data_IF_182771135829
#
_entry.id   IF_182771135829
#
_cell.length_a   1.000
_cell.length_b   1.000
_cell.length_c   1.000
_cell.angle_alpha   90.00
_cell.angle_beta   90.00
_cell.angle_gamma   90.00
#
_symmetry.space_group_name_H-M   'P 1'
#
loop_
_entity.id
_entity.type
_entity.pdbx_description
1 polymer ?
#
# COMPACT_ATOMS: atom_id res chain seq x y z
N UNK A 1 -0.69 21.72 -5.16
CA UNK A 1 -0.40 22.85 -5.11
C UNK A 1 0.91 23.26 -5.19
N UNK A 2 0.89 24.76 -5.56
CA UNK A 2 2.52 25.58 -5.93
C UNK A 2 2.34 26.46 -4.89
N UNK A 3 3.38 26.78 -4.34
CA UNK A 3 3.44 27.54 -3.21
C UNK A 3 5.33 28.24 -3.55
N UNK A 4 4.78 29.82 -3.08
CA UNK A 4 6.09 30.62 -3.41
C UNK A 4 7.10 30.13 -1.83
N UNK A 5 8.15 29.60 -2.66
CA UNK A 5 9.25 29.68 -1.42
C UNK A 5 10.49 29.91 -1.29
N UNK A 6 11.09 31.15 -0.77
CA UNK A 6 12.45 31.80 -1.20
C UNK A 6 12.54 31.94 -2.51
N UNK A 7 11.35 32.87 -2.99
CA UNK A 7 11.48 32.93 -4.17
C UNK A 7 11.07 32.29 -5.84
N UNK A 8 11.07 31.64 -5.44
CA UNK A 8 11.11 29.88 -6.29
C UNK A 8 9.68 29.54 -5.99
N UNK A 9 8.80 29.04 -7.42
CA UNK A 9 7.52 28.28 -7.13
C UNK A 9 8.34 26.57 -7.06
N UNK A 10 7.44 26.19 -5.46
CA UNK A 10 7.50 25.21 -5.08
C UNK A 10 6.04 24.53 -5.28
N UNK A 11 5.87 22.79 -5.65
CA UNK A 11 5.18 22.02 -5.71
C UNK A 11 4.41 21.16 -4.30
N UNK A 12 4.21 21.25 -4.18
CA UNK A 12 3.77 20.64 -2.50
C UNK A 12 2.09 19.75 -2.50
N UNK A 13 2.76 18.40 -2.24
CA UNK A 13 1.48 17.68 -2.13
C UNK A 13 0.99 17.49 -0.49
N UNK A 14 -0.59 17.07 -0.27
CA UNK A 14 -0.77 16.88 0.95
C UNK A 14 -1.24 15.50 0.83
N UNK A 15 -1.25 14.98 1.99
CA UNK A 15 -2.16 13.63 2.58
C UNK A 15 -2.31 14.03 4.07
N UNK A 16 -3.60 13.43 4.00
CA UNK A 16 -4.64 14.44 5.05
C UNK A 16 -4.68 12.71 5.64
N UNK A 17 -4.53 12.34 7.09
CA UNK A 17 -4.80 11.15 7.85
C UNK A 17 -5.98 11.28 8.73
N UNK A 18 -6.88 10.53 8.76
CA UNK A 18 -7.87 10.72 10.02
C UNK A 18 -7.05 9.70 11.08
N UNK A 19 -7.08 10.38 12.77
CA UNK A 19 -6.71 9.97 13.68
C UNK A 19 -7.73 9.29 14.92
N UNK A 20 -8.99 10.45 14.51
CA UNK A 20 -10.10 9.72 15.37
C UNK A 20 -11.50 10.33 14.32
N UNK A 21 -12.49 10.95 15.13
CA UNK A 21 -13.51 11.26 14.13
C UNK A 21 -13.69 12.60 14.22
N UNK A 22 -12.21 13.42 14.81
CA UNK A 22 -12.05 14.84 15.19
C UNK A 22 -10.58 15.57 15.18
N UNK A 23 -9.73 13.99 14.72
CA UNK A 23 -8.27 14.74 14.77
C UNK A 23 -7.90 14.28 13.61
N UNK A 24 -7.05 14.60 13.03
CA UNK A 24 -6.20 14.77 11.71
C UNK A 24 -5.01 14.82 12.00
N UNK A 25 -3.81 14.03 11.12
CA UNK A 25 -2.19 14.44 10.87
C UNK A 25 -2.39 15.14 9.20
N UNK A 26 -1.45 16.34 8.79
CA UNK A 26 -1.92 15.98 7.48
C UNK A 26 0.19 15.99 7.00
N UNK A 27 0.63 15.32 5.96
CA UNK A 27 1.55 15.48 5.95
C UNK A 27 2.04 16.29 4.47
N UNK A 28 2.72 17.23 4.17
CA UNK A 28 3.23 17.93 3.37
C UNK A 28 4.17 17.77 2.63
N UNK A 29 4.41 17.17 1.51
CA UNK A 29 5.54 16.81 0.68
C UNK A 29 6.08 17.77 -0.40
N UNK A 30 7.14 18.37 0.23
CA UNK A 30 7.92 19.27 -0.96
C UNK A 30 8.38 18.60 -2.17
N UNK A 31 8.03 18.88 -3.37
CA UNK A 31 7.94 18.69 -4.73
C UNK A 31 6.93 17.81 -5.29
N UNK A 32 5.74 17.64 -4.14
CA UNK A 32 4.81 16.91 -5.11
C UNK A 32 4.34 15.96 -3.79
N UNK A 33 3.41 14.94 -4.28
CA UNK A 33 3.01 13.66 -3.84
C UNK A 33 4.02 12.56 -4.19
N UNK A 34 4.34 11.54 -2.97
CA UNK A 34 4.62 10.26 -3.12
C UNK A 34 4.92 9.69 -4.81
N UNK A 35 5.60 9.37 -5.54
CA UNK A 35 5.51 8.75 -7.10
C UNK A 35 4.70 9.63 -8.04
N UNK A 36 4.61 11.14 -7.36
CA UNK A 36 3.96 12.46 -8.61
C UNK A 36 4.87 13.26 -8.52
N UNK A 37 6.41 13.50 -8.27
CA UNK A 37 8.02 14.74 -7.81
C UNK A 37 8.41 14.38 -6.65
N UNK A 38 7.28 13.80 -5.41
CA UNK A 38 8.48 13.67 -4.31
C UNK A 38 9.49 12.51 -4.31
N UNK A 39 10.75 12.18 -4.11
CA UNK A 39 11.30 11.48 -3.85
C UNK A 39 11.84 11.21 -2.23
N UNK A 40 12.21 9.53 -1.76
CA UNK A 40 12.67 9.35 -0.64
C UNK A 40 13.91 10.28 0.13
N UNK A 41 13.82 10.89 1.03
CA UNK A 41 14.57 11.95 1.81
C UNK A 41 14.22 13.25 1.42
N UNK A 42 13.88 13.92 0.69
CA UNK A 42 13.41 15.30 0.52
C UNK A 42 12.43 15.35 1.59
N UNK A 43 12.33 17.09 1.50
CA UNK A 43 11.73 17.55 2.60
C UNK A 43 9.98 16.56 2.80
N UNK A 44 9.64 16.87 3.99
CA UNK A 44 8.31 16.84 4.59
C UNK A 44 7.71 17.52 5.70
N UNK A 45 6.67 18.04 5.47
CA UNK A 45 6.34 18.87 7.28
C UNK A 45 4.89 18.28 7.73
N UNK A 46 4.92 18.14 9.09
CA UNK A 46 3.70 17.62 9.19
C UNK A 46 2.80 18.46 10.01
N UNK A 47 1.59 18.52 10.26
CA UNK A 47 0.68 19.49 11.41
C UNK A 47 -0.35 18.55 11.63
N UNK A 48 -0.64 19.10 12.60
CA UNK A 48 -1.79 18.33 13.72
C UNK A 48 -3.12 19.11 13.13
N UNK A 49 -4.02 18.01 13.34
CA UNK A 49 -5.91 19.14 12.85
C UNK A 49 -6.59 18.28 13.87
N UNK A 50 -7.49 19.88 14.11
CA UNK A 50 -8.57 19.47 14.71
C UNK A 50 -9.77 20.01 14.72
N UNK A 51 -10.71 19.06 14.46
CA UNK A 51 -11.95 19.79 13.87
C UNK A 51 -12.97 20.45 14.93
N UNK A 52 -13.45 21.32 15.23
CA UNK A 52 -14.28 21.75 16.01
C UNK A 52 -15.67 22.93 14.81
N UNK A 53 -16.76 21.84 15.02
CA UNK A 53 -18.08 22.49 13.97
C UNK A 53 -17.62 22.20 12.69
N UNK A 54 -17.35 22.98 11.55
CA UNK A 54 -16.98 22.61 10.37
C UNK A 54 -15.63 23.26 9.96
N UNK A 55 -15.07 23.59 11.06
CA UNK A 55 -13.37 24.29 10.99
C UNK A 55 -12.29 22.98 11.17
N UNK A 56 -11.22 22.81 10.54
CA UNK A 56 -10.24 22.01 11.36
C UNK A 56 -9.08 23.22 11.41
N UNK A 57 -8.91 23.18 12.52
CA UNK A 57 -7.61 24.04 12.89
C UNK A 57 -6.25 23.01 13.00
N UNK A 58 -5.33 23.45 11.92
CA UNK A 58 -4.20 22.68 11.92
C UNK A 58 -2.96 23.23 12.66
N UNK A 59 -1.98 22.59 13.79
CA UNK A 59 -0.68 23.19 14.36
C UNK A 59 0.15 22.60 13.50
N UNK A 60 1.49 23.39 13.23
CA UNK A 60 2.73 23.04 12.55
C UNK A 60 3.28 22.59 14.22
N UNK A 61 4.54 21.81 13.70
CA UNK A 61 5.48 21.27 14.04
C UNK A 61 6.63 22.80 15.11
N UNK A 62 6.62 23.99 14.23
CA UNK A 62 7.49 25.25 14.59
C UNK A 62 5.81 26.14 15.24
N UNK A 63 4.76 25.82 15.42
CA UNK A 63 3.69 25.91 16.16
C UNK A 63 2.94 27.05 15.59
N UNK A 64 3.33 27.26 14.54
CA UNK A 64 2.19 27.77 13.42
C UNK A 64 0.98 27.21 13.27
N UNK A 65 -0.06 28.21 13.31
CA UNK A 65 -1.60 27.97 12.95
C UNK A 65 -2.31 28.25 11.31
N UNK A 66 -2.78 27.29 11.26
CA UNK A 66 -3.70 27.51 9.76
C UNK A 66 -5.11 26.85 10.24
N UNK A 67 -6.04 27.86 9.33
CA UNK A 67 -7.49 27.23 9.39
C UNK A 67 -8.14 26.88 8.36
N UNK A 68 -8.65 25.76 8.41
CA UNK A 68 -9.54 25.44 6.72
C UNK A 68 -10.81 24.47 7.40
N UNK A 69 -11.84 24.28 5.93
CA UNK A 69 -12.97 23.85 6.08
C UNK A 69 -12.94 22.70 4.75
N UNK A 70 -14.20 21.80 4.60
CA UNK A 70 -13.90 20.96 3.96
C UNK A 70 -14.74 21.53 2.57
N UNK A 71 -14.46 21.39 1.46
CA UNK A 71 -15.43 22.23 0.49
C UNK A 71 -15.23 21.01 -0.70
N UNK A 72 -16.35 21.04 -1.38
CA UNK A 72 -16.18 20.30 -2.44
C UNK A 72 -14.92 19.58 -3.42
N UNK A 73 -14.45 21.04 -3.72
CA UNK A 73 -13.11 20.78 -4.62
C UNK A 73 -11.78 20.29 -4.06
N UNK A 74 -12.23 20.05 -2.15
CA UNK A 74 -10.58 19.91 -1.38
C UNK A 74 -10.73 20.39 -0.01
N UNK A 75 -9.79 21.11 0.04
CA UNK A 75 -9.57 21.37 1.63
C UNK A 75 -9.55 23.28 1.09
N UNK A 76 -10.31 23.90 1.68
CA UNK A 76 -10.44 25.40 1.65
C UNK A 76 -9.82 25.81 2.88
N UNK A 77 -8.73 26.46 2.66
CA UNK A 77 -7.79 27.76 3.74
C UNK A 77 -9.35 29.00 3.68
N UNK A 78 -9.02 28.98 5.15
CA UNK A 78 -10.15 30.33 5.38
C UNK A 78 -9.20 31.36 6.40
N UNK A 79 -9.64 32.57 6.20
CA UNK A 79 -9.15 33.90 7.09
C UNK A 79 -9.98 33.65 8.02
N UNK A 80 -9.70 34.74 9.50
CA UNK A 80 -10.44 35.19 10.40
C UNK A 80 -11.99 34.94 10.62
N UNK A 81 -12.45 35.54 8.91
CA UNK A 81 -13.83 35.93 9.05
C UNK A 81 -14.33 34.55 8.89
N UNK A 82 -13.64 33.22 8.79
CA UNK A 82 -13.63 31.77 8.27
C UNK A 82 -14.35 32.17 6.74
N UNK A 83 -14.05 32.87 5.99
CA UNK A 83 -14.02 33.12 4.63
C UNK A 83 -13.30 32.19 3.66
N UNK A 84 -13.23 31.05 2.65
CA UNK A 84 -12.62 30.70 1.81
C UNK A 84 -11.67 31.49 0.81
N UNK A 85 -10.42 31.84 1.43
CA UNK A 85 -9.51 32.57 0.61
C UNK A 85 -8.98 31.63 -0.62
N UNK A 86 -8.51 30.32 -0.40
CA UNK A 86 -8.11 29.80 -1.20
C UNK A 86 -8.31 27.87 -1.31
N UNK A 87 -8.23 27.14 -2.29
CA UNK A 87 -8.57 25.89 -2.33
C UNK A 87 -7.29 25.21 -2.39
N UNK A 88 -6.80 23.60 -1.72
CA UNK A 88 -6.25 22.73 -1.71
C UNK A 88 -6.58 21.76 -2.36
N UNK A 89 -6.78 21.69 -4.08
CA UNK A 89 -7.54 20.87 -4.88
C UNK A 89 -7.23 19.12 -4.77
N UNK A 90 -8.78 18.55 -4.12
CA UNK A 90 -8.58 17.13 -3.69
C UNK A 90 -7.93 16.02 -5.17
N UNK A 91 -6.98 15.15 -4.89
CA UNK A 91 -6.29 14.44 -5.81
C UNK A 91 -6.70 13.45 -6.20
N UNK A 92 -7.39 12.44 -7.08
CA UNK A 92 -8.06 11.17 -7.02
C UNK A 92 -6.89 10.69 -8.07
N UNK A 93 -6.34 9.86 -7.26
CA UNK A 93 -5.25 8.80 -7.16
C UNK A 93 -5.66 7.56 -7.62
N UNK A 94 -5.32 6.21 -8.64
CA UNK A 94 -5.55 5.44 -8.76
C UNK A 94 -4.65 4.73 -9.51
N UNK A 95 -4.40 3.35 -9.27
CA UNK A 95 -3.91 2.66 -10.32
C UNK A 95 -3.72 2.51 -11.31
N UNK A 96 -2.59 2.49 -11.88
CA UNK A 96 -2.65 2.15 -13.78
C UNK A 96 -2.73 0.81 -13.97
N UNK A 97 -2.69 -0.29 -13.20
CA UNK A 97 -3.30 -2.02 -13.31
C UNK A 97 -4.23 -2.19 -12.77
N UNK A 98 -4.63 -0.94 -12.28
CA UNK A 98 -6.13 -1.48 -11.82
C UNK A 98 -7.22 -1.90 -12.45
N UNK A 99 -7.93 -3.12 -12.45
CA UNK A 99 -8.96 -3.76 -12.95
C UNK A 99 -8.07 -4.55 -15.02
N UNK A 100 -6.43 -5.07 -14.43
CA UNK A 100 -5.81 -5.24 -15.39
C UNK A 100 -6.11 -6.98 -15.24
N UNK A 101 -6.61 -7.30 -16.79
CA UNK A 101 -7.15 -8.45 -17.51
C UNK A 101 -5.97 -9.48 -17.17
N UNK A 102 -6.43 -10.74 -16.50
CA UNK A 102 -5.31 -12.15 -16.91
C UNK A 102 -4.77 -12.10 -18.50
N UNK A 103 -3.76 -12.10 -18.63
CA UNK A 103 -3.10 -12.34 -20.13
C UNK A 103 -3.40 -13.85 -20.13
N UNK A 104 -3.44 -14.34 -21.56
CA UNK A 104 -3.36 -15.54 -22.44
C UNK A 104 -2.47 -16.47 -21.25
N UNK A 105 -3.01 -17.70 -20.84
CA UNK A 105 -2.11 -18.83 -20.41
C UNK A 105 -2.04 -18.69 -18.55
N UNK A 106 -2.59 -16.64 -18.11
CA UNK A 106 -2.78 -17.06 -17.14
C UNK A 106 -3.26 -17.87 -15.96
N UNK A 107 -3.12 -18.21 -14.77
CA UNK A 107 -4.05 -18.83 -14.13
C UNK A 107 -4.35 -18.22 -12.76
N UNK A 108 -5.78 -17.85 -13.34
CA UNK A 108 -7.05 -16.57 -12.85
C UNK A 108 -7.30 -17.64 -11.07
N UNK A 109 -6.37 -17.22 -9.92
CA UNK A 109 -6.70 -17.40 -9.12
C UNK A 109 -8.15 -17.11 -8.29
N UNK A 110 -8.44 -15.86 -8.55
CA UNK A 110 -9.66 -15.34 -7.85
C UNK A 110 -10.47 -13.93 -8.50
N UNK A 111 -11.30 -14.36 -9.18
CA UNK A 111 -12.21 -13.31 -10.10
C UNK A 111 -13.42 -12.61 -9.58
N UNK A 112 -13.92 -13.27 -8.20
CA UNK A 112 -15.32 -12.96 -7.98
C UNK A 112 -16.01 -13.71 -8.00
N UNK A 113 -16.22 -14.97 -8.82
CA UNK A 113 -17.31 -16.26 -8.40
C UNK A 113 -17.13 -16.87 -7.62
N UNK A 114 -17.88 -17.59 -7.35
CA UNK A 114 -17.46 -19.14 -5.49
C UNK A 114 -16.84 -19.86 -6.15
N UNK A 115 -16.73 -19.95 -7.44
CA UNK A 115 -16.19 -21.17 -8.22
C UNK A 115 -14.18 -21.04 -7.62
N UNK A 116 -14.52 -19.25 -7.93
CA UNK A 116 -12.53 -19.13 -7.88
C UNK A 116 -12.65 -18.99 -5.93
N UNK A 117 -13.18 -19.09 -5.51
CA UNK A 117 -13.10 -18.95 -3.67
C UNK A 117 -12.48 -20.33 -3.49
N UNK A 118 -13.06 -21.55 -4.24
CA UNK A 118 -12.36 -23.24 -4.08
C UNK A 118 -10.91 -23.20 -4.37
N UNK A 119 -10.28 -22.21 -5.33
CA UNK A 119 -8.78 -22.45 -5.31
C UNK A 119 -7.89 -21.73 -4.27
N UNK A 120 -8.68 -21.85 -3.08
CA UNK A 120 -7.91 -21.03 -1.80
C UNK A 120 -8.41 -22.12 -0.73
N UNK A 121 -7.72 -22.68 0.26
CA UNK A 121 -7.21 -22.91 1.30
C UNK A 121 -8.13 -21.76 2.60
N UNK A 122 -8.98 -22.60 2.92
CA UNK A 122 -10.18 -21.19 3.92
C UNK A 122 -10.63 -20.40 2.81
N UNK A 123 -10.62 -20.48 2.25
CA UNK A 123 -11.09 -19.45 1.21
C UNK A 123 -13.05 -18.81 1.51
N UNK A 124 -13.02 -17.33 1.41
CA UNK A 124 -14.17 -17.17 2.08
C UNK A 124 -14.54 -15.59 1.13
N UNK A 125 -15.54 -15.77 0.83
CA UNK A 125 -16.27 -14.43 -0.14
C UNK A 125 -17.05 -14.10 0.96
N UNK A 126 -16.66 -12.66 0.92
CA UNK A 126 -17.08 -11.67 1.75
C UNK A 126 -18.07 -10.21 0.77
N UNK A 127 -18.76 -9.81 1.64
CA UNK A 127 -19.10 -8.35 0.42
C UNK A 127 -19.65 -8.82 -0.39
N UNK A 128 -20.25 -9.41 -1.12
CA UNK A 128 -20.35 -10.55 -2.27
C UNK A 128 -19.63 -11.18 -3.30
N UNK A 129 -18.66 -10.42 -3.51
CA UNK A 129 -17.68 -10.12 -4.54
C UNK A 129 -15.83 -10.50 -4.14
N UNK A 130 -15.51 -10.16 -2.77
CA UNK A 130 -14.41 -9.82 -2.46
C UNK A 130 -13.93 -11.47 -1.44
N UNK A 131 -12.20 -11.91 -2.00
CA UNK A 131 -12.10 -12.57 -1.29
C UNK A 131 -11.51 -12.03 0.08
N UNK A 132 -11.83 -12.79 1.19
CA UNK A 132 -11.12 -12.52 2.25
C UNK A 132 -9.48 -12.58 2.47
N UNK A 133 -8.84 -12.20 3.53
CA UNK A 133 -7.34 -12.45 3.71
C UNK A 133 -7.77 -13.65 4.63
N UNK A 134 -6.18 -14.27 5.69
CA UNK A 134 -6.54 -16.10 5.63
C UNK A 134 -6.60 -16.93 5.18
N UNK A 135 -6.33 -16.80 3.87
CA UNK A 135 -6.56 -17.89 2.71
C UNK A 135 -4.92 -18.03 2.02
N UNK A 136 -4.68 -19.41 1.71
CA UNK A 136 -4.00 -19.55 0.70
C UNK A 136 -3.69 -20.00 -0.24
N UNK A 137 -3.23 -20.03 -1.64
CA UNK A 137 -3.38 -20.69 -2.51
C UNK A 137 -3.51 -22.55 -2.95
N UNK A 138 -4.23 -23.00 -3.00
CA UNK A 138 -3.89 -24.33 -3.27
C UNK A 138 -2.76 -25.05 -4.32
N UNK A 139 -2.77 -24.08 -5.53
CA UNK A 139 -1.94 -24.19 -6.80
C UNK A 139 -0.40 -23.78 -5.81
N UNK A 140 0.67 -24.22 -5.88
CA UNK A 140 2.22 -23.81 -5.69
C UNK A 140 2.51 -23.18 -7.22
N UNK A 141 3.13 -22.24 -7.09
CA UNK A 141 3.98 -21.40 -8.25
C UNK A 141 5.97 -21.78 -7.96
N UNK A 142 6.32 -21.75 -8.97
CA UNK A 142 7.93 -21.36 -8.73
C UNK A 142 8.51 -20.38 -9.09
N UNK A 143 8.79 -19.74 -10.37
CA UNK A 143 9.10 -18.36 -11.16
C UNK A 143 7.84 -18.13 -11.35
N UNK A 144 7.21 -16.88 -11.31
CA UNK A 144 6.46 -16.13 -11.97
C UNK A 144 6.08 -15.04 -11.56
N UNK A 145 4.94 -14.02 -12.35
CA UNK A 145 4.35 -13.28 -12.22
C UNK A 145 3.44 -12.81 -11.58
N UNK A 146 2.57 -12.10 -10.84
CA UNK A 146 1.09 -11.84 -10.07
C UNK A 146 0.65 -10.64 -10.48
N UNK A 147 -0.10 -10.68 -10.59
CA UNK A 147 -1.37 -9.75 -10.09
C UNK A 147 -2.25 -9.96 -9.17
N UNK A 148 -2.20 -8.67 -8.58
CA UNK A 148 -3.53 -8.85 -7.42
C UNK A 148 -4.01 -7.62 -7.01
N UNK A 149 -5.50 -7.04 -6.91
CA UNK A 149 -6.12 -6.02 -6.02
C UNK A 149 -6.15 -6.32 -4.44
N UNK A 150 -6.15 -5.30 -3.75
CA UNK A 150 -6.41 -5.23 -2.26
C UNK A 150 -6.74 -3.99 -1.67
N UNK A 151 -8.01 -3.90 -0.50
CA UNK A 151 -8.44 -2.24 0.04
C UNK A 151 -8.06 -2.73 1.26
N UNK A 152 -7.73 -1.65 2.39
CA UNK A 152 -7.48 -1.16 3.66
C UNK A 152 -8.61 -0.68 3.97
N UNK A 153 -9.40 -1.35 5.25
CA UNK A 153 -10.29 -0.74 5.66
C UNK A 153 -10.24 0.57 6.15
N UNK A 154 -11.04 1.51 6.41
CA UNK A 154 -10.81 2.38 7.30
C UNK A 154 -11.42 2.38 8.79
N UNK A 155 -10.07 3.35 9.37
CA UNK A 155 -9.64 2.33 10.95
C UNK A 155 -8.91 3.97 11.29
N UNK A 156 -9.65 4.67 11.48
CA UNK A 156 -9.37 6.15 12.53
C UNK A 156 -8.76 6.20 13.43
N UNK A 157 -9.02 4.99 14.35
CA UNK A 157 -8.37 4.99 15.88
C UNK A 157 -7.65 3.96 16.51
N UNK A 158 -7.21 3.21 15.05
CA UNK A 158 -6.06 2.18 14.84
C UNK A 158 -4.42 2.99 14.50
N UNK A 159 -3.25 2.47 15.20
CA UNK A 159 -1.94 2.62 14.89
C UNK A 159 -1.36 1.89 14.56
N UNK A 160 -0.37 2.14 13.51
CA UNK A 160 0.78 1.07 13.18
C UNK A 160 0.42 0.02 12.76
N UNK A 161 0.84 -1.48 13.41
CA UNK A 161 0.36 -2.88 12.77
C UNK A 161 -1.00 -3.20 13.03
N UNK A 162 -1.57 -2.14 14.05
CA UNK A 162 -3.27 -2.63 14.37
C UNK A 162 -4.00 -2.19 13.45
N UNK A 163 -3.29 -0.83 11.97
CA UNK A 163 -4.52 -0.06 11.28
C UNK A 163 -4.55 -0.88 9.96
N UNK A 164 -5.40 -1.76 9.60
CA UNK A 164 -5.32 -2.12 8.01
C UNK A 164 -4.71 -3.04 8.04
N UNK A 165 -4.01 -3.97 9.16
CA UNK A 165 -2.97 -5.18 8.48
C UNK A 165 -3.40 -6.43 8.01
N UNK A 166 -2.57 -6.54 7.08
CA UNK A 166 -2.04 -7.79 6.17
C UNK A 166 -0.93 -8.30 5.83
N UNK A 167 -0.61 -9.23 4.97
CA UNK A 167 0.45 -9.59 4.28
C UNK A 167 -0.01 -10.26 3.05
N UNK A 168 0.75 -10.01 1.60
CA UNK A 168 0.60 -11.05 0.74
C UNK A 168 1.97 -11.67 0.91
N UNK A 169 2.14 -13.11 0.65
CA UNK A 169 3.29 -13.88 0.73
C UNK A 169 3.66 -14.38 -0.50
N UNK A 170 4.68 -13.84 -0.71
CA UNK A 170 5.15 -15.00 -2.20
C UNK A 170 5.88 -16.44 -1.62
N UNK A 171 4.82 -16.97 -2.17
CA UNK A 171 5.47 -18.93 -1.81
C UNK A 171 5.37 -19.19 -0.71
N UNK A 172 4.32 -18.12 0.23
CA UNK A 172 4.59 -18.13 1.81
C UNK A 172 5.46 -18.06 2.54
N UNK A 173 6.76 -17.14 1.85
CA UNK A 173 7.70 -17.25 2.41
C UNK A 173 8.55 -15.89 2.72
N UNK A 174 7.92 -14.88 1.64
CA UNK A 174 8.47 -13.69 1.43
C UNK A 174 7.20 -12.83 1.47
N UNK A 175 7.08 -11.90 2.71
CA UNK A 175 6.01 -10.98 3.13
C UNK A 175 6.16 -9.68 2.09
N UNK A 176 5.30 -9.57 1.40
CA UNK A 176 4.87 -8.02 1.08
C UNK A 176 3.77 -7.44 1.95
N UNK A 177 4.34 -6.56 2.61
CA UNK A 177 3.33 -5.51 3.81
C UNK A 177 2.46 -4.90 2.97
N UNK A 178 0.96 -5.33 3.72
CA UNK A 178 0.04 -4.83 3.25
C UNK A 178 -0.60 -4.38 4.75
N UNK A 179 -0.88 -2.52 4.72
CA UNK A 179 -0.90 -2.29 5.95
C UNK A 179 -1.18 -0.74 5.26
N UNK A 180 -2.80 -0.26 5.93
CA UNK A 180 -3.15 1.63 5.92
C UNK A 180 -1.78 2.26 6.08
N UNK A 181 -0.85 2.61 5.44
CA UNK A 181 0.60 3.47 5.68
C UNK A 181 0.25 4.72 4.91
N UNK A 182 -0.83 5.39 4.44
CA UNK A 182 -0.86 6.54 3.60
C UNK A 182 -0.23 7.59 4.90
N UNK A 183 0.14 8.49 4.06
CA UNK A 183 0.46 9.61 5.10
C UNK A 183 2.19 9.44 5.96
N UNK A 184 2.34 7.77 5.94
CA UNK A 184 3.54 7.40 6.37
C UNK A 184 5.16 7.44 5.82
N UNK A 185 5.95 6.94 6.14
CA UNK A 185 7.67 7.13 5.68
C UNK A 185 7.71 5.80 4.76
N UNK A 186 6.67 4.58 4.83
CA UNK A 186 7.68 3.91 3.71
C UNK A 186 8.36 2.94 4.02
N UNK A 187 8.36 2.36 5.66
CA UNK A 187 9.21 1.14 6.18
C UNK A 187 9.40 0.08 5.43
N UNK A 188 10.05 -0.87 5.73
CA UNK A 188 10.06 -2.31 5.22
C UNK A 188 8.56 -3.02 6.01
N UNK A 189 8.19 -2.67 7.09
CA UNK A 189 7.11 -2.92 8.02
C UNK A 189 5.78 -2.30 7.82
N UNK A 190 5.41 -1.59 6.85
CA UNK A 190 4.86 -0.78 6.10
C UNK A 190 4.48 -0.77 4.35
N UNK A 191 3.21 -0.61 4.39
CA UNK A 191 2.89 -0.77 2.98
C UNK A 191 3.46 -0.80 1.59
N UNK A 192 4.24 -1.95 0.97
CA UNK A 192 5.22 -2.45 -0.02
C UNK A 192 6.26 -2.53 0.40
N UNK A 193 6.63 -2.43 1.83
CA UNK A 193 7.80 -3.15 2.46
C UNK A 193 8.24 -4.63 2.26
N UNK A 194 9.13 -4.75 2.07
CA UNK A 194 9.49 -6.53 2.58
C UNK A 194 9.65 -6.95 3.63
N UNK A 195 8.99 -6.89 4.63
CA UNK A 195 9.23 -7.61 6.01
C UNK A 195 10.11 -7.94 6.26
N UNK A 196 11.16 -6.82 7.24
CA UNK A 196 12.65 -7.14 7.83
C UNK A 196 13.55 -6.84 7.00
N UNK A 197 13.64 -6.89 5.60
CA UNK A 197 14.82 -6.75 4.66
C UNK A 197 14.70 -5.72 3.62
N UNK A 198 13.79 -5.42 3.13
CA UNK A 198 13.72 -3.59 2.05
C UNK A 198 12.50 -2.95 2.14
N UNK A 199 12.91 -1.71 2.72
CA UNK A 199 11.95 -0.31 2.40
C UNK A 199 11.97 -0.26 1.20
N UNK A 200 10.50 0.36 0.69
CA UNK A 200 9.94 0.25 -0.75
C UNK A 200 11.01 1.28 -1.23
N UNK A 201 10.68 1.55 -2.47
CA UNK A 201 11.92 3.33 -2.48
C UNK A 201 10.92 4.13 -2.66
N UNK A 202 8.99 4.27 -2.44
CA UNK A 202 8.53 5.40 -2.28
C UNK A 202 7.22 4.70 -1.84
N UNK A 203 6.48 5.27 -1.01
CA UNK A 203 5.34 4.94 -0.15
C UNK A 203 4.40 5.13 -1.21
N UNK A 204 3.27 4.30 -1.77
CA UNK A 204 2.66 4.14 -3.11
C UNK A 204 1.13 3.93 -2.04
N UNK A 205 1.33 3.34 -0.68
CA UNK A 205 -0.29 3.85 -0.58
C UNK A 205 -1.54 4.70 -0.30
N UNK A 206 -2.18 4.25 -1.05
CA UNK A 206 -3.52 5.29 -1.22
C UNK A 206 -4.22 5.22 -0.07
N UNK A 207 -5.16 5.92 0.45
CA UNK A 207 -5.64 6.64 1.68
C UNK A 207 -6.90 5.00 1.53
N UNK A 208 -7.34 4.54 2.72
CA UNK A 208 -8.15 3.79 3.30
C UNK A 208 -9.38 3.19 2.23
N UNK A 209 -10.08 2.56 1.61
CA UNK A 209 -11.24 2.15 0.73
C UNK A 209 -10.80 2.55 -0.67
N UNK A 210 -9.07 2.33 -0.62
CA UNK A 210 -8.92 2.77 -2.18
C UNK A 210 -8.84 1.47 -2.56
N UNK A 211 -9.28 0.86 -3.69
CA UNK A 211 -8.24 -0.10 -4.12
C UNK A 211 -6.76 0.48 -4.92
N UNK A 212 -6.28 -0.38 -4.31
CA UNK A 212 -4.66 -0.47 -4.99
C UNK A 212 -4.14 -2.12 -5.71
N UNK A 213 -3.10 -2.11 -6.16
CA UNK A 213 -2.44 -3.09 -6.96
C UNK A 213 -1.35 -3.48 -6.43
N UNK A 214 -0.98 -4.99 -6.13
CA UNK A 214 0.97 -5.30 -6.43
C UNK A 214 0.75 -6.25 -7.74
N UNK A 215 1.90 -5.35 -8.11
CA UNK A 215 2.19 -6.90 -9.40
C UNK A 215 3.79 -6.79 -9.28
N UNK A 216 4.12 -7.95 -9.14
CA UNK A 216 5.31 -8.42 -9.25
C UNK A 216 5.87 -9.46 -10.07
N UNK A 217 7.27 -9.32 -10.25
CA UNK A 217 7.97 -10.39 -10.92
C UNK A 217 8.84 -11.06 -10.39
N UNK A 218 8.81 -12.70 -10.07
CA UNK A 218 9.47 -13.27 -8.70
C UNK A 218 10.34 -14.39 -9.64
N UNK A 219 11.65 -14.26 -9.31
CA UNK A 219 12.25 -15.80 -9.33
C UNK A 219 12.67 -15.88 -8.23
N UNK A 220 12.44 -17.61 -7.99
CA UNK A 220 12.81 -18.23 -7.02
C UNK A 220 14.34 -18.40 -6.27
N UNK A 221 14.64 -18.58 -4.98
CA UNK A 221 16.08 -19.53 -4.77
C UNK A 221 16.16 -20.87 -5.50
N UNK A 222 17.98 -20.90 -5.53
CA UNK A 222 18.19 -21.64 -6.07
C UNK A 222 18.94 -23.02 -5.35
N UNK A 223 18.98 -23.88 -5.48
CA UNK A 223 19.68 -24.82 -4.56
C UNK A 223 20.65 -25.97 -5.14
N UNK A 224 21.59 -25.94 -5.15
CA UNK A 224 22.21 -27.39 -5.16
C UNK A 224 22.07 -29.22 -5.28
N UNK A 225 22.71 -30.15 -5.47
CA UNK A 225 22.01 -31.38 -5.33
C UNK A 225 22.55 -31.56 -3.89
N UNK A 226 22.74 -30.81 -2.93
CA UNK A 226 23.02 -31.33 -1.71
C UNK A 226 22.11 -30.53 -0.68
N UNK A 227 21.18 -29.85 -1.59
CA UNK A 227 19.88 -28.43 -0.88
C UNK A 227 20.75 -27.67 -0.09
N UNK A 228 21.72 -27.05 -0.61
CA UNK A 228 22.56 -25.79 -0.02
C UNK A 228 22.26 -24.89 -1.02
N UNK A 229 21.47 -23.79 -0.35
CA UNK A 229 21.18 -22.97 -1.09
C UNK A 229 22.40 -21.86 -1.69
N UNK A 230 22.42 -21.53 -3.23
CA UNK A 230 23.44 -21.11 -4.10
C UNK A 230 22.82 -19.92 -4.76
N UNK A 231 21.84 -19.35 -4.52
CA UNK A 231 21.17 -18.25 -5.78
C UNK A 231 19.85 -17.82 -4.32
N UNK A 232 20.07 -16.60 -4.15
CA UNK A 232 19.18 -16.03 -3.57
C UNK A 232 17.85 -15.63 -4.23
N UNK A 233 16.60 -15.72 -3.86
CA UNK A 233 15.55 -15.19 -4.58
C UNK A 233 15.33 -14.04 -4.27
N UNK A 234 15.05 -13.03 -6.02
CA UNK A 234 14.68 -12.23 -6.78
C UNK A 234 13.35 -11.42 -7.17
N UNK A 235 12.99 -10.37 -6.66
CA UNK A 235 11.70 -9.65 -6.91
C UNK A 235 11.85 -7.92 -7.30
N UNK A 236 10.95 -8.29 -8.64
CA UNK A 236 10.06 -6.71 -8.64
C UNK A 236 9.04 -6.75 -8.30
N UNK A 237 8.84 -5.55 -7.75
CA UNK A 237 7.55 -5.45 -7.49
C UNK A 237 7.06 -3.67 -7.81
N UNK A 238 6.01 -3.83 -8.26
CA UNK A 238 5.22 -2.55 -8.64
C UNK A 238 4.11 -2.33 -7.65
N UNK A 239 3.60 -1.28 -6.72
CA UNK A 239 2.85 -0.54 -6.02
C UNK A 239 2.04 0.54 -6.51
N UNK A 240 0.73 0.42 -7.22
CA UNK A 240 0.11 1.14 -8.21
C UNK A 240 0.45 1.48 -9.62
N UNK A 241 1.30 0.23 -10.18
CA UNK A 241 2.22 0.43 -11.47
C UNK A 241 3.37 1.19 -10.86
N UNK A 242 3.75 1.79 -9.83
CA UNK A 242 4.92 2.11 -9.41
C UNK A 242 6.39 1.30 -9.01
N UNK A 243 7.29 1.36 -9.69
CA UNK A 243 8.38 0.15 -9.04
C UNK A 243 8.90 0.42 -7.66
N UNK A 244 8.55 0.01 -6.63
CA UNK A 244 8.74 -0.04 -5.32
C UNK A 244 10.23 -0.43 -5.05
N UNK A 245 10.32 -2.00 -5.48
CA UNK A 245 11.38 -2.90 -5.51
C UNK A 245 11.66 -3.48 -6.88
N UNK A 246 13.06 -3.11 -7.18
CA UNK A 246 13.52 -3.47 -8.70
C UNK A 246 14.82 -4.24 -8.24
N UNK A 247 14.60 -5.89 -8.78
CA UNK A 247 15.89 -6.76 -8.96
C UNK A 247 16.32 -6.75 -7.50
N UNK A 248 15.19 -6.82 -6.51
CA UNK A 248 15.86 -6.37 -5.46
C UNK A 248 15.54 -8.02 -4.71
N UNK A 249 17.02 -8.59 -4.34
CA UNK A 249 17.68 -10.04 -3.64
C UNK A 249 16.86 -9.94 -2.32
N UNK A 250 16.26 -11.66 -1.98
CA UNK A 250 15.80 -11.62 -1.16
C UNK A 250 16.72 -12.76 -0.40
N UNK A 251 17.65 -12.00 0.92
CA UNK A 251 18.68 -13.30 1.06
C UNK A 251 18.21 -14.80 1.86
N UNK A 252 17.15 -14.09 2.70
CA UNK A 252 15.86 -15.11 3.85
C UNK A 252 14.77 -14.74 3.21
N UNK A 253 13.95 -15.67 3.83
CA UNK A 253 12.15 -15.60 3.83
C UNK A 253 12.49 -14.78 4.93
N UNK A 254 10.71 -13.95 4.91
CA UNK A 254 10.56 -13.25 6.15
C UNK A 254 9.80 -13.91 7.29
N UNK A 255 9.78 -13.48 8.63
CA UNK A 255 8.86 -14.37 9.42
C UNK A 255 7.53 -14.53 9.74
N UNK A 256 7.18 -15.43 9.30
CA UNK A 256 5.31 -15.68 9.84
C UNK A 256 4.93 -17.49 9.04
N UNK A 257 5.29 -17.74 7.59
CA UNK A 257 4.42 -18.73 7.23
C UNK A 257 5.05 -19.80 6.91
N UNK A 258 6.31 -19.68 5.95
CA UNK A 258 7.29 -21.29 5.61
C UNK A 258 8.52 -20.61 5.42
N UNK A 259 9.62 -21.29 5.83
CA UNK A 259 10.72 -21.02 5.84
C UNK A 259 11.08 -21.16 3.73
N UNK A 260 12.40 -21.19 3.38
CA UNK A 260 12.91 -21.11 2.07
C UNK A 260 13.27 -22.66 2.11
N UNK A 261 12.55 -23.14 0.52
CA UNK A 261 12.68 -24.53 0.19
C UNK A 261 12.93 -24.78 -1.13
N UNK A 262 13.88 -25.47 -1.91
CA UNK A 262 13.82 -26.35 -3.12
C UNK A 262 12.49 -26.69 -3.49
N UNK A 263 11.57 -25.95 -3.35
CA UNK A 263 10.02 -26.30 -4.25
C UNK A 263 9.42 -25.20 -4.66
N UNK A 264 8.73 -25.26 -5.30
CA UNK A 264 7.38 -24.24 -5.14
C UNK A 264 6.51 -23.99 -4.41
N UNK A 265 6.26 -22.30 -3.81
CA UNK A 265 5.05 -22.12 -2.60
C UNK A 265 4.03 -21.84 -3.09
N UNK A 266 3.07 -21.84 -2.18
CA UNK A 266 1.63 -20.92 -2.35
C UNK A 266 1.71 -19.18 -2.38
N UNK A 267 0.75 -18.94 -2.75
CA UNK A 267 0.06 -17.61 -2.72
C UNK A 267 -0.29 -17.61 -1.06
N UNK A 268 0.28 -16.90 -0.09
CA UNK A 268 -0.75 -16.69 1.32
C UNK A 268 -0.82 -15.52 1.27
N UNK A 269 -2.05 -14.89 1.72
CA UNK A 269 -2.76 -13.66 2.27
C UNK A 269 -3.23 -14.06 3.71
N UNK A 270 -2.23 -13.01 3.89
CA UNK A 270 -2.29 -12.86 5.81
C UNK A 270 -3.69 -12.64 6.18
N UNK A 271 -3.94 -13.31 7.39
CA UNK A 271 -5.22 -12.57 9.06
C UNK A 271 -4.17 -12.35 10.14
N UNK A 272 -4.55 -10.81 10.00
CA UNK A 272 -3.78 -10.15 11.30
C UNK A 272 -4.95 -9.11 11.66
N UNK A 273 -6.09 -9.75 11.81
CA UNK A 273 -7.23 -9.33 12.71
C UNK A 273 -8.22 -8.40 11.74
N UNK A 274 -7.66 -7.34 10.97
CA UNK A 274 -7.95 -6.48 10.41
C UNK A 274 -8.75 -6.58 9.25
N UNK A 275 -9.80 -6.22 8.34
CA UNK A 275 -11.36 -6.98 7.35
C UNK A 275 -10.19 -6.07 6.17
N UNK A 276 -9.17 -6.51 5.88
CA UNK A 276 -8.33 -6.33 4.62
C UNK A 276 -8.89 -7.56 3.64
N UNK A 277 -9.46 -6.88 2.22
CA UNK A 277 -9.48 -7.54 1.39
C UNK A 277 -9.19 -7.81 -0.30
N UNK A 278 -9.51 -8.75 -1.07
CA UNK A 278 -8.67 -8.55 -2.03
C UNK A 278 -9.37 -8.95 -3.17
N UNK A 279 -8.94 -8.96 -4.53
CA UNK A 279 -10.12 -9.15 -5.59
C UNK A 279 -8.85 -9.21 -7.01
N UNK A 280 -9.03 -9.79 -7.95
CA UNK A 280 -8.55 -9.53 -9.42
C UNK A 280 -7.27 -10.25 -9.39
N UNK A 281 -7.25 -11.86 -8.48
CA UNK A 281 -5.78 -12.20 -8.06
C UNK A 281 -5.79 -13.49 -9.37
N UNK A 282 -4.53 -13.41 -10.02
CA UNK A 282 -4.10 -14.15 -11.08
C UNK A 282 -2.39 -13.58 -11.22
N UNK A 283 -1.96 -15.22 -11.83
CA UNK A 283 -0.86 -16.05 -12.07
C UNK A 283 -0.14 -15.83 -13.34
N UNK A 284 1.13 -15.81 -13.94
CA UNK A 284 1.81 -15.81 -15.03
C UNK A 284 2.94 -16.83 -14.52
N UNK A 285 2.92 -18.22 -14.70
CA UNK A 285 3.95 -19.03 -14.56
C UNK A 285 5.13 -18.52 -15.36
N UNK A 286 6.47 -19.24 -15.09
CA UNK A 286 7.53 -18.71 -16.29
C UNK A 286 8.15 -19.89 -16.80
#
# INVERSE_FOLDING_TARGET
>A
VEVEQDGQQVKVGFQVIALSDTTFKSTAFIGGLPGAGWERGAETRTSEGKLEGDIISWTSEDGNVARSKLVEAGIGLINDDGEVTDTIPKVHRKSKTLGAKPPEGAVVLFDGSAESVKNFERGEAVLGKLLRHDCESKQKFGDHKLHLEFRTPYMPFARGQGRGNSGMYIQGRYEVQVLDSFGLDGKNNECGGIYSISEPKVNMCLPPLSWQTYDYDFTAAKYDADGKKVKNARVTIKHNGVVIHDDLELPNHTPGKHPEADSPGLLYLQGHGNPVVYRNVWVVEK
#
